data_IF_709699172355
#
_entry.id   IF_709699172355
#
_cell.length_a   1.000
_cell.length_b   1.000
_cell.length_c   1.000
_cell.angle_alpha   90.00
_cell.angle_beta   90.00
_cell.angle_gamma   90.00
#
_symmetry.space_group_name_H-M   'P 1'
#
loop_
_entity.id
_entity.type
_entity.pdbx_description
1 polymer ?
#
# COMPACT_ATOMS: atom_id res chain seq x y z
N UNK A 1 -9.07 -17.69 35.63
CA UNK A 1 -10.32 -16.75 34.12
C UNK A 1 -8.73 -16.68 32.93
N UNK A 2 -8.68 -17.51 32.00
CA UNK A 2 -7.27 -17.19 31.17
C UNK A 2 -8.03 -16.24 29.77
N UNK A 3 -7.46 -14.73 30.18
CA UNK A 3 -7.59 -14.13 29.41
C UNK A 3 -6.90 -14.63 27.81
N UNK A 4 -7.64 -15.70 26.79
CA UNK A 4 -7.49 -16.38 25.92
C UNK A 4 -7.82 -15.79 25.05
N UNK A 5 -6.53 -15.08 23.94
CA UNK A 5 -7.11 -14.24 22.86
C UNK A 5 -7.83 -15.11 21.69
N UNK A 6 -8.51 -14.66 20.88
CA UNK A 6 -9.38 -15.41 20.35
C UNK A 6 -10.68 -16.03 20.00
N UNK A 7 -11.02 -15.87 21.44
CA UNK A 7 -12.29 -16.47 22.54
C UNK A 7 -13.69 -15.29 21.76
N UNK A 8 -13.30 -14.12 20.92
CA UNK A 8 -14.54 -13.23 20.31
C UNK A 8 -14.95 -12.41 21.36
N UNK A 9 -13.94 -12.05 22.55
CA UNK A 9 -14.39 -11.23 23.58
C UNK A 9 -13.18 -10.59 24.04
N UNK A 10 -13.16 -9.66 23.55
CA UNK A 10 -12.32 -8.63 24.36
C UNK A 10 -12.15 -8.00 25.86
N UNK A 11 -11.05 -8.85 26.28
CA UNK A 11 -10.86 -8.67 27.77
C UNK A 11 -9.88 -7.29 28.02
N UNK A 12 -9.99 -6.81 29.34
CA UNK A 12 -8.90 -5.71 29.50
C UNK A 12 -7.53 -5.49 29.71
N UNK A 13 -6.56 -7.18 28.92
CA UNK A 13 -5.35 -6.67 28.76
C UNK A 13 -5.62 -7.15 27.08
N UNK A 14 -6.47 -7.20 26.51
CA UNK A 14 -6.55 -7.09 25.35
C UNK A 14 -6.90 -6.09 24.29
N UNK A 15 -6.11 -5.52 23.17
CA UNK A 15 -6.19 -4.20 22.83
C UNK A 15 -7.34 -4.66 21.38
N UNK A 16 -7.52 -6.08 20.80
CA UNK A 16 -9.26 -6.28 19.86
C UNK A 16 -8.57 -8.08 20.30
N UNK A 17 -9.91 -8.28 19.93
CA UNK A 17 -10.04 -10.30 19.83
C UNK A 17 -11.44 -10.34 18.81
N UNK A 18 -11.00 -10.95 17.71
CA UNK A 18 -11.65 -10.95 16.13
C UNK A 18 -11.99 -12.63 16.03
N UNK A 19 -11.77 -13.70 17.44
CA UNK A 19 -12.64 -14.97 17.64
C UNK A 19 -12.08 -15.86 17.06
N UNK A 20 -10.43 -15.56 16.90
CA UNK A 20 -9.99 -16.38 16.03
C UNK A 20 -8.40 -16.47 16.22
N UNK A 21 -7.32 -17.06 15.38
CA UNK A 21 -6.00 -17.13 15.57
C UNK A 21 -5.23 -16.86 14.46
N UNK A 22 -5.68 -16.04 13.39
CA UNK A 22 -5.07 -15.38 12.12
C UNK A 22 -4.64 -14.08 12.18
N UNK A 23 -3.20 -14.09 12.08
CA UNK A 23 -2.71 -12.66 12.44
C UNK A 23 -2.53 -11.88 11.13
N UNK A 24 -3.46 -12.51 10.11
CA UNK A 24 -3.69 -11.50 8.78
C UNK A 24 -5.03 -10.94 9.17
N UNK A 25 -6.08 -10.94 10.37
CA UNK A 25 -7.14 -10.60 10.09
C UNK A 25 -7.15 -9.49 10.79
N UNK A 26 -8.45 -8.74 11.40
CA UNK A 26 -8.36 -7.82 12.37
C UNK A 26 -7.39 -7.52 13.56
N UNK A 27 -7.50 -8.92 14.04
CA UNK A 27 -6.54 -9.12 15.52
C UNK A 27 -5.31 -9.62 14.87
N UNK A 28 -4.55 -9.22 15.94
CA UNK A 28 -3.08 -10.47 15.60
C UNK A 28 -3.44 -11.41 16.90
N UNK A 29 -2.70 -12.57 16.63
CA UNK A 29 -2.94 -13.54 17.55
C UNK A 29 -2.18 -13.08 18.93
N UNK A 30 -1.94 -12.01 19.16
CA UNK A 30 -1.46 -11.09 20.64
C UNK A 30 -2.45 -10.37 21.31
N UNK A 31 -3.66 -10.54 20.57
CA UNK A 31 -4.55 -9.70 20.46
C UNK A 31 -4.08 -8.10 20.46
N UNK A 32 -3.72 -7.56 20.36
CA UNK A 32 -2.58 -6.74 19.70
C UNK A 32 -3.33 -5.77 18.52
N UNK A 33 -3.60 -4.85 17.99
CA UNK A 33 -4.00 -4.07 16.94
C UNK A 33 -2.59 -4.55 16.48
N UNK A 34 -2.89 -4.68 15.09
CA UNK A 34 -1.99 -4.88 14.12
C UNK A 34 -1.41 -3.99 13.60
N UNK A 35 -0.48 -3.50 13.13
CA UNK A 35 0.58 -2.54 12.96
C UNK A 35 1.08 -2.86 11.80
N UNK A 36 1.64 -1.74 10.41
CA UNK A 36 2.17 -1.27 9.67
C UNK A 36 3.85 -1.35 10.06
N UNK A 37 4.37 -2.63 9.38
CA UNK A 37 5.95 -3.60 10.15
C UNK A 37 5.77 -4.68 10.85
N UNK A 38 4.62 -4.94 11.51
CA UNK A 38 4.12 -6.11 12.02
C UNK A 38 4.94 -7.44 11.51
N UNK A 39 4.87 -7.32 10.05
CA UNK A 39 5.32 -8.65 9.63
C UNK A 39 4.28 -9.45 8.59
N UNK A 40 2.94 -9.10 8.75
CA UNK A 40 1.80 -9.35 8.32
C UNK A 40 0.90 -8.55 7.58
N UNK A 41 0.77 -8.76 6.10
CA UNK A 41 -0.28 -7.69 5.12
C UNK A 41 -1.57 -8.24 5.55
N UNK A 42 -2.10 -6.89 5.51
CA UNK A 42 -3.80 -7.61 5.41
C UNK A 42 -4.80 -6.89 4.68
N UNK A 43 -4.84 -8.23 3.89
CA UNK A 43 -5.90 -8.29 2.74
C UNK A 43 -6.84 -6.86 2.97
N UNK A 44 -7.28 -5.62 2.26
CA UNK A 44 -8.56 -4.84 2.03
C UNK A 44 -8.21 -3.71 3.32
N UNK A 45 -7.05 -3.77 4.34
CA UNK A 45 -6.71 -2.78 5.33
C UNK A 45 -5.31 -2.59 5.19
N UNK A 46 -4.28 -2.78 4.89
CA UNK A 46 -2.76 -2.73 4.30
C UNK A 46 -2.58 -3.21 2.91
N UNK A 47 -2.56 -2.36 1.91
CA UNK A 47 -1.89 -2.87 0.64
C UNK A 47 -0.58 -3.62 0.99
N UNK A 48 0.48 -3.41 2.00
CA UNK A 48 2.02 -4.02 2.12
C UNK A 48 1.73 -3.69 3.71
N UNK A 49 2.82 -3.92 4.43
CA UNK A 49 3.47 -4.45 5.26
C UNK A 49 4.64 -3.29 5.74
N UNK A 50 5.14 -2.29 5.22
CA UNK A 50 6.33 -1.87 5.42
C UNK A 50 7.82 -2.67 4.84
N UNK A 51 8.17 -3.80 5.44
CA UNK A 51 9.06 -4.78 4.94
C UNK A 51 8.37 -6.02 3.90
N UNK A 52 7.26 -5.90 3.89
CA UNK A 52 6.83 -7.19 3.02
C UNK A 52 5.77 -6.83 2.34
N UNK A 53 6.11 -6.55 0.73
CA UNK A 53 5.11 -5.96 -0.23
C UNK A 53 3.69 -6.65 -0.67
N UNK A 54 3.19 -7.58 0.73
CA UNK A 54 2.04 -8.69 0.41
C UNK A 54 2.19 -9.33 -1.41
N UNK A 55 1.20 -9.15 -1.77
CA UNK A 55 1.32 -10.52 -2.98
C UNK A 55 2.40 -10.00 -4.04
N UNK A 56 3.13 -8.96 -4.05
CA UNK A 56 3.91 -8.84 -4.98
C UNK A 56 5.57 -9.67 -5.18
N UNK A 57 5.69 -10.66 -5.80
CA UNK A 57 6.77 -11.53 -5.94
C UNK A 57 8.04 -10.79 -5.73
N UNK A 58 8.57 -9.60 -6.05
CA UNK A 58 9.42 -8.73 -5.71
C UNK A 58 9.33 -7.05 -5.42
N UNK A 59 10.27 -6.50 -5.20
CA UNK A 59 10.22 -4.89 -4.70
C UNK A 59 10.78 -4.14 -5.81
N UNK A 60 10.70 -4.73 -7.07
CA UNK A 60 10.55 -4.15 -8.29
C UNK A 60 9.39 -3.61 -8.87
N UNK A 61 9.88 -2.13 -9.16
CA UNK A 61 8.26 -0.94 -10.09
C UNK A 61 8.11 -2.19 -11.45
N UNK A 62 8.70 -2.94 -11.89
CA UNK A 62 8.14 -3.65 -13.22
C UNK A 62 7.41 -4.35 -13.04
N UNK A 63 7.42 -5.60 -11.33
CA UNK A 63 6.98 -6.49 -11.38
C UNK A 63 5.28 -5.70 -10.65
N UNK A 64 5.51 -4.56 -10.03
CA UNK A 64 4.06 -3.88 -10.00
C UNK A 64 3.39 -3.12 -11.15
N UNK A 65 3.93 -3.11 -12.42
CA UNK A 65 3.75 -2.39 -13.86
C UNK A 65 4.64 -2.21 -14.77
N UNK A 66 4.10 -3.55 -15.28
CA UNK A 66 5.32 -4.44 -16.40
C UNK A 66 5.05 -3.39 -17.92
N UNK A 67 5.70 -2.82 -18.50
CA UNK A 67 5.95 -1.93 -19.61
C UNK A 67 5.41 -0.82 -19.15
N UNK A 68 5.67 -0.12 -17.84
CA UNK A 68 5.16 0.97 -17.58
C UNK A 68 6.58 1.57 -16.74
N UNK A 69 7.22 0.83 -15.84
CA UNK A 69 8.54 0.97 -14.97
C UNK A 69 10.01 0.01 -15.42
N UNK A 70 10.99 0.68 -15.86
CA UNK A 70 12.19 0.04 -16.48
C UNK A 70 13.03 -0.49 -15.42
N UNK A 71 12.83 0.67 -14.37
CA UNK A 71 13.65 0.13 -12.98
C UNK A 71 13.05 0.97 -11.77
N UNK A 72 13.82 0.78 -10.61
CA UNK A 72 13.49 1.38 -9.74
C UNK A 72 12.97 0.25 -8.63
N UNK A 73 12.79 0.62 -7.26
CA UNK A 73 12.23 -0.19 -6.43
C UNK A 73 10.96 0.42 -6.10
N UNK A 74 9.41 -0.12 -6.16
CA UNK A 74 8.40 0.15 -5.24
C UNK A 74 8.84 -0.27 -3.69
N UNK A 75 8.14 0.86 -2.69
CA UNK A 75 8.26 0.73 -0.88
C UNK A 75 6.76 1.02 -0.53
N UNK A 76 6.33 0.54 0.70
CA UNK A 76 5.55 1.05 1.19
C UNK A 76 5.59 2.02 1.68
N UNK A 77 4.24 2.90 1.56
CA UNK A 77 4.16 4.43 2.70
C UNK A 77 4.13 3.99 3.52
N UNK A 78 4.68 5.32 4.51
CA UNK A 78 4.79 4.84 6.36
C UNK A 78 3.62 4.49 6.72
N UNK A 79 2.41 4.77 6.21
CA UNK A 79 0.97 4.13 6.57
C UNK A 79 0.96 2.85 6.53
N UNK A 80 1.16 2.52 5.36
CA UNK A 80 0.89 0.90 4.62
C UNK A 80 -0.22 1.19 4.26
N UNK A 81 -0.92 2.04 3.56
CA UNK A 81 -2.37 2.47 2.76
C UNK A 81 -2.02 1.94 1.30
N UNK A 82 -1.09 2.29 0.97
CA UNK A 82 -0.53 2.09 -0.67
C UNK A 82 0.75 2.14 -0.80
N UNK A 83 1.08 2.07 -1.62
CA UNK A 83 2.45 1.85 -2.61
C UNK A 83 3.35 2.97 -2.57
N UNK A 84 4.36 3.46 -2.44
CA UNK A 84 5.28 4.85 -2.55
C UNK A 84 6.09 4.12 -3.61
N UNK A 85 5.58 4.68 -5.04
CA UNK A 85 6.28 4.78 -6.92
C UNK A 85 7.37 5.65 -6.85
N UNK A 86 7.94 6.99 -5.76
CA UNK A 86 8.53 7.70 -6.07
C UNK A 86 10.27 7.54 -6.63
N UNK A 87 10.39 6.33 -6.87
CA UNK A 87 11.32 5.60 -6.85
C UNK A 87 11.55 4.69 -7.87
N UNK A 88 10.51 4.71 -8.66
CA UNK A 88 10.31 4.18 -9.82
C UNK A 88 10.11 4.68 -11.53
N UNK A 89 11.35 4.16 -12.01
CA UNK A 89 11.86 5.03 -13.27
C UNK A 89 11.08 4.29 -14.41
N UNK A 90 10.53 4.64 -15.38
CA UNK A 90 10.47 4.18 -16.65
C UNK A 90 9.89 5.36 -17.81
N UNK A 91 9.59 5.25 -19.27
CA UNK A 91 9.11 5.93 -19.57
C UNK A 91 7.25 6.56 -20.29
N UNK A 92 7.36 6.07 -19.00
CA UNK A 92 5.58 7.02 -18.61
C UNK A 92 4.86 6.89 -17.20
N UNK A 93 4.97 8.01 -16.62
CA UNK A 93 4.67 8.13 -15.29
C UNK A 93 2.79 8.98 -15.98
N UNK A 94 1.78 8.39 -15.59
CA UNK A 94 0.44 9.27 -16.10
C UNK A 94 0.43 10.15 -14.81
N UNK A 95 0.42 11.06 -16.41
CA UNK A 95 -0.30 12.46 -15.19
C UNK A 95 -1.37 12.63 -15.07
N UNK A 96 -1.93 12.82 -13.60
CA UNK A 96 -2.99 13.17 -13.15
C UNK A 96 -3.14 14.79 -12.91
N UNK A 97 -3.87 15.68 -13.39
CA UNK A 97 -4.13 17.11 -13.31
C UNK A 97 -4.78 16.63 -12.05
N UNK A 98 -4.96 17.12 -10.22
CA UNK A 98 -5.64 16.93 -9.61
C UNK A 98 -5.88 18.08 -9.53
N UNK A 99 -7.16 19.39 -10.31
CA UNK A 99 -8.30 20.24 -9.86
C UNK A 99 -9.01 19.99 -9.01
N UNK A 100 -9.51 18.74 -9.09
CA UNK A 100 -10.99 18.91 -7.95
C UNK A 100 -10.79 17.57 -6.83
N UNK A 101 -9.84 17.26 -6.46
CA UNK A 101 -9.81 16.43 -5.15
C UNK A 101 -10.91 15.34 -4.77
N UNK A 102 -11.35 14.45 -6.39
CA UNK A 102 -12.40 13.37 -6.00
C UNK A 102 -11.90 12.33 -6.93
N UNK A 103 -10.65 12.05 -7.60
CA UNK A 103 -10.37 10.79 -8.01
C UNK A 103 -10.47 10.51 -9.45
N UNK A 104 -9.60 10.69 -10.10
CA UNK A 104 -9.37 9.67 -11.59
C UNK A 104 -10.95 10.30 -12.92
N UNK A 105 -9.92 11.21 -13.37
CA UNK A 105 -10.77 11.45 -14.57
C UNK A 105 -9.53 11.67 -15.56
N UNK A 106 -8.90 10.20 -16.18
CA UNK A 106 -7.74 10.53 -16.91
C UNK A 106 -8.00 11.11 -18.46
N UNK A 107 -6.78 11.72 -18.96
CA UNK A 107 -6.03 12.38 -20.11
C UNK A 107 -5.41 11.23 -20.48
N UNK A 108 -5.36 10.88 -21.78
CA UNK A 108 -3.79 9.63 -22.68
C UNK A 108 -2.75 10.39 -22.39
N UNK A 109 -2.17 10.78 -21.53
CA UNK A 109 -0.70 11.50 -21.53
C UNK A 109 0.17 10.75 -20.39
N UNK A 110 1.54 10.47 -20.98
CA UNK A 110 2.40 9.96 -19.90
C UNK A 110 3.59 11.01 -19.94
N UNK A 111 4.26 11.08 -18.65
CA UNK A 111 5.53 11.85 -18.44
C UNK A 111 6.60 11.22 -18.20
N UNK A 112 7.87 11.62 -18.28
CA UNK A 112 8.83 11.54 -18.04
C UNK A 112 9.18 10.82 -16.52
N UNK A 113 10.34 10.14 -15.78
CA UNK A 113 10.26 10.47 -14.70
C UNK A 113 11.36 11.61 -14.33
N UNK A 114 10.63 12.04 -13.06
CA UNK A 114 11.17 13.43 -12.95
C UNK A 114 10.57 14.24 -13.14
N UNK A 115 9.22 14.84 -14.11
CA UNK A 115 9.09 15.58 -14.55
C UNK A 115 7.84 16.14 -14.08
N UNK A 116 7.31 17.43 -14.21
CA UNK A 116 6.20 17.94 -13.31
C UNK A 116 5.16 17.96 -14.47
N UNK A 117 3.68 17.27 -14.21
CA UNK A 117 2.69 17.20 -15.36
C UNK A 117 2.28 18.64 -15.74
N UNK A 118 2.53 19.36 -15.08
CA UNK A 118 2.36 21.19 -15.23
C UNK A 118 2.78 21.34 -16.64
N UNK A 119 3.80 20.96 -17.02
CA UNK A 119 4.34 21.65 -18.09
C UNK A 119 4.42 20.59 -19.50
N UNK A 120 3.15 19.63 -19.56
CA UNK A 120 2.68 19.28 -20.76
C UNK A 120 1.33 19.79 -21.09
N UNK A 121 0.96 20.52 -19.67
CA UNK A 121 -0.41 21.68 -20.20
C UNK A 121 -1.00 22.00 -21.33
N UNK A 122 -0.01 22.32 -22.12
CA UNK A 122 0.44 23.20 -22.85
C UNK A 122 1.41 23.02 -24.05
N UNK A 123 0.81 22.17 -25.45
CA UNK A 123 1.07 21.60 -26.49
C UNK A 123 -0.17 21.63 -27.20
N UNK A 124 -0.89 22.45 -27.80
CA UNK A 124 -1.95 22.77 -29.01
C UNK A 124 -1.71 23.86 -29.51
#
# INVERSE_FOLDING_TARGET
MVDTCGNGVVNPCEQCDDGNFINTDACTNMCASPICGDGYVRDGVESCDGVNLGALLSSACSDFAPGIFDSGLVRCLPDCSDYDLSNCVGDAIPCFSDEDGDGFTGTNQVVAAGENCSDYSSSG
#
